data_IF_120748453232
#
_entry.id   IF_120748453232
#
_cell.length_a   1.000
_cell.length_b   1.000
_cell.length_c   1.000
_cell.angle_alpha   90.00
_cell.angle_beta   90.00
_cell.angle_gamma   90.00
#
_symmetry.space_group_name_H-M   'P 1'
#
loop_
_entity.id
_entity.type
_entity.pdbx_description
1 polymer ?
#
# COMPACT_ATOMS: atom_id res chain seq x y z
N UNK A 1 -30.34 -5.10 -6.15
CA UNK A 1 -29.69 -4.50 -6.57
C UNK A 1 -29.14 -5.54 -7.55
N UNK A 2 -28.84 -5.82 -8.84
CA UNK A 2 -28.18 -7.11 -9.24
C UNK A 2 -26.24 -7.22 -9.14
N UNK A 3 -25.52 -7.88 -9.77
CA UNK A 3 -24.27 -7.89 -9.93
C UNK A 3 -24.52 -7.45 -11.17
N UNK A 4 -24.96 -7.64 -12.30
CA UNK A 4 -25.54 -6.68 -13.41
C UNK A 4 -25.62 -5.45 -13.39
N UNK A 5 -26.10 -4.99 -12.93
CA UNK A 5 -27.37 -3.68 -13.00
C UNK A 5 -25.92 -2.90 -12.20
N UNK A 6 -24.99 -3.04 -11.48
CA UNK A 6 -23.78 -2.40 -10.60
C UNK A 6 -22.77 -2.77 -11.64
N UNK A 7 -22.65 -3.73 -12.63
CA UNK A 7 -21.53 -3.57 -13.65
C UNK A 7 -21.93 -2.83 -14.55
N UNK A 8 -22.99 -2.46 -15.30
CA UNK A 8 -23.36 -1.10 -16.15
C UNK A 8 -23.36 0.06 -15.33
N UNK A 9 -23.44 0.36 -13.67
CA UNK A 9 -23.20 1.73 -13.80
C UNK A 9 -21.36 1.90 -13.25
N UNK A 10 -20.61 0.31 -13.20
CA UNK A 10 -19.28 0.74 -12.64
C UNK A 10 -18.76 1.21 -14.28
N UNK A 11 -19.28 0.66 -15.16
CA UNK A 11 -19.20 1.07 -16.96
C UNK A 11 -18.73 2.26 -17.18
N UNK A 12 -20.46 2.76 -16.52
CA UNK A 12 -20.45 4.16 -17.35
C UNK A 12 -19.68 5.49 -16.19
N UNK A 13 -19.44 4.75 -15.06
CA UNK A 13 -18.85 5.92 -14.30
C UNK A 13 -17.50 5.84 -13.91
N UNK A 14 -16.65 4.29 -13.88
CA UNK A 14 -15.73 4.17 -13.38
C UNK A 14 -14.52 4.21 -14.29
N UNK A 15 -12.87 4.67 -14.65
CA UNK A 15 -12.11 4.93 -15.40
C UNK A 15 -11.69 3.62 -15.71
N UNK A 16 -11.19 2.80 -16.52
CA UNK A 16 -10.60 1.40 -17.23
C UNK A 16 -9.66 0.91 -16.49
N UNK A 17 -8.93 1.17 -15.17
CA UNK A 17 -7.68 1.15 -14.96
C UNK A 17 -7.52 -0.74 -14.05
N UNK A 18 -8.80 -1.02 -14.38
CA UNK A 18 -8.80 -2.77 -13.78
C UNK A 18 -9.96 -3.89 -14.41
N UNK A 19 -10.49 -3.14 -15.17
CA UNK A 19 -11.60 -4.28 -15.88
C UNK A 19 -12.99 -3.62 -14.89
N UNK A 20 -13.65 -4.42 -15.66
CA UNK A 20 -15.02 -4.73 -14.74
C UNK A 20 -15.31 -5.60 -13.64
N UNK A 21 -15.36 -5.39 -13.06
CA UNK A 21 -15.28 -6.68 -11.38
C UNK A 21 -16.75 -7.65 -11.96
N UNK A 22 -16.42 -9.06 -11.74
CA UNK A 22 -17.33 -9.85 -12.31
C UNK A 22 -18.61 -9.81 -11.35
N UNK A 23 -18.14 -9.53 -10.03
CA UNK A 23 -19.31 -9.47 -8.66
C UNK A 23 -19.73 -8.24 -7.88
N UNK A 24 -20.22 -7.74 -7.78
CA UNK A 24 -20.59 -6.73 -7.10
C UNK A 24 -21.02 -6.96 -5.16
N UNK A 25 -19.65 -7.09 -4.36
CA UNK A 25 -19.49 -7.33 -2.93
C UNK A 25 -20.90 -6.34 -2.27
N UNK A 26 -21.70 -6.72 -1.52
CA UNK A 26 -22.83 -5.75 -0.38
C UNK A 26 -22.58 -5.85 0.57
N UNK A 27 -21.76 -6.85 1.09
CA UNK A 27 -21.78 -6.84 2.62
C UNK A 27 -20.48 -7.90 3.14
N UNK A 28 -20.30 -7.72 4.54
CA UNK A 28 -19.50 -8.69 4.77
C UNK A 28 -19.05 -8.26 5.90
N UNK A 29 -18.67 -9.90 6.91
CA UNK A 29 -18.47 -10.14 8.69
C UNK A 29 -17.42 -11.09 8.19
N UNK A 30 -16.11 -10.73 9.09
CA UNK A 30 -14.88 -11.58 9.41
C UNK A 30 -14.86 -11.73 8.06
N UNK A 31 -14.54 -13.35 7.78
CA UNK A 31 -13.87 -14.05 6.36
C UNK A 31 -14.84 -14.12 5.50
N UNK A 32 -16.40 -13.61 5.44
CA UNK A 32 -17.63 -13.94 4.42
C UNK A 32 -18.18 -12.14 4.33
N UNK A 33 -18.41 -12.52 2.65
CA UNK A 33 -18.96 -11.97 1.97
C UNK A 33 -19.87 -11.88 0.97
N UNK A 34 -21.20 -11.27 0.85
CA UNK A 34 -22.18 -11.18 0.12
C UNK A 34 -22.27 -10.38 -1.06
N UNK A 35 -22.33 -11.32 -2.39
CA UNK A 35 -22.82 -10.24 -3.43
C UNK A 35 -24.26 -9.93 -3.31
N UNK A 36 -24.22 -8.78 -4.65
CA UNK A 36 -25.60 -8.28 -5.34
C UNK A 36 -26.93 -9.37 -4.94
N UNK A 37 -26.59 -10.41 -5.95
CA UNK A 37 -27.37 -11.28 -5.88
C UNK A 37 -27.77 -12.20 -5.03
N UNK A 38 -26.86 -11.56 -4.21
CA UNK A 38 -27.19 -12.60 -2.28
C UNK A 38 -26.56 -13.81 -2.09
N UNK A 39 -25.30 -13.88 -3.47
CA UNK A 39 -24.86 -15.15 -3.06
C UNK A 39 -23.17 -15.21 -2.01
N UNK A 40 -22.99 -15.89 -1.00
CA UNK A 40 -22.15 -15.81 0.29
C UNK A 40 -20.78 -16.80 -0.60
N UNK A 41 -19.78 -15.79 -0.25
CA UNK A 41 -18.62 -16.65 -0.34
C UNK A 41 -17.59 -16.30 0.75
N UNK A 42 -16.21 -17.43 1.02
CA UNK A 42 -15.37 -17.64 1.82
C UNK A 42 -14.34 -16.00 1.10
N UNK A 43 -14.12 -15.20 1.62
CA UNK A 43 -12.62 -14.37 0.80
C UNK A 43 -11.69 -14.73 1.81
N UNK A 44 -11.22 -14.97 0.55
CA UNK A 44 -9.37 -15.82 0.53
C UNK A 44 -8.32 -14.66 0.02
N UNK A 45 -8.99 -13.62 -0.43
CA UNK A 45 -8.32 -12.01 -0.63
C UNK A 45 -7.97 -11.20 0.13
N UNK A 46 -8.44 -11.20 0.87
CA UNK A 46 -8.66 -10.18 2.18
C UNK A 46 -8.25 -8.54 1.66
N UNK A 47 -8.88 -8.42 0.49
CA UNK A 47 -8.63 -7.36 -0.33
C UNK A 47 -7.20 -6.85 -0.71
N UNK A 48 -6.51 -8.47 -0.55
CA UNK A 48 -5.12 -7.83 -1.43
C UNK A 48 -4.47 -7.86 0.47
N UNK A 49 -4.55 -8.90 1.04
CA UNK A 49 -4.39 -8.69 2.20
C UNK A 49 -4.28 -7.69 3.55
N UNK A 50 -5.30 -6.63 2.70
CA UNK A 50 -5.48 -5.58 3.82
C UNK A 50 -6.75 -5.76 5.48
N UNK A 51 -7.74 -7.08 4.60
CA UNK A 51 -8.57 -6.89 5.78
C UNK A 51 -8.21 -8.02 6.38
N UNK A 52 -7.10 -7.37 7.38
CA UNK A 52 -6.44 -8.87 8.25
C UNK A 52 -7.26 -9.40 9.28
N UNK A 53 -8.32 -8.45 9.72
CA UNK A 53 -9.42 -9.18 10.86
C UNK A 53 -10.52 -8.99 10.60
N UNK A 54 -10.21 -9.20 8.81
CA UNK A 54 -11.50 -9.30 8.52
C UNK A 54 -12.96 -8.09 8.09
N UNK A 55 -13.86 -8.43 7.56
CA UNK A 55 -15.06 -7.32 7.17
C UNK A 55 -15.49 -6.86 8.63
N UNK A 56 -16.06 -5.49 8.83
CA UNK A 56 -16.81 -5.49 9.51
C UNK A 56 -16.55 -5.93 11.12
N UNK A 57 -15.50 -5.80 11.69
CA UNK A 57 -14.63 -5.60 13.11
C UNK A 57 -15.45 -5.36 13.82
N UNK A 58 -15.93 -5.44 14.88
CA UNK A 58 -16.68 -4.64 15.85
C UNK A 58 -16.07 -3.57 16.64
N UNK A 59 -14.56 -3.98 16.51
CA UNK A 59 -13.77 -2.86 17.25
C UNK A 59 -13.36 -1.94 16.47
N UNK A 60 -13.09 -2.23 15.23
CA UNK A 60 -12.60 -1.34 14.32
C UNK A 60 -13.63 -0.22 13.91
N UNK A 61 -15.11 -0.69 14.16
CA UNK A 61 -15.94 0.33 14.33
C UNK A 61 -15.95 0.71 15.32
N UNK A 62 -16.11 0.52 15.99
CA UNK A 62 -16.41 1.15 17.74
C UNK A 62 -14.93 2.07 18.12
N UNK A 63 -13.72 1.76 17.54
CA UNK A 63 -12.57 2.63 17.41
C UNK A 63 -12.83 4.18 16.51
N UNK A 64 -13.29 3.63 15.03
CA UNK A 64 -12.89 4.34 13.98
C UNK A 64 -14.31 5.63 14.89
N UNK A 65 -15.43 5.20 14.98
CA UNK A 65 -17.20 5.76 14.91
C UNK A 65 -16.51 6.86 16.45
N UNK A 66 -15.68 6.54 17.40
CA UNK A 66 -15.62 7.01 18.70
C UNK A 66 -14.63 7.90 17.81
N UNK A 67 -13.69 8.13 17.77
CA UNK A 67 -12.31 8.98 17.01
C UNK A 67 -13.03 10.05 15.88
N UNK A 68 -13.53 9.36 14.83
CA UNK A 68 -14.27 10.56 13.90
C UNK A 68 -15.27 11.20 14.72
N UNK A 69 -16.51 10.88 15.88
CA UNK A 69 -17.14 11.88 16.33
C UNK A 69 -16.52 12.77 17.41
N UNK A 70 -15.30 12.56 17.80
CA UNK A 70 -14.55 13.16 18.52
C UNK A 70 -14.21 14.54 17.71
N UNK A 71 -12.86 13.95 16.96
CA UNK A 71 -12.13 14.56 16.47
C UNK A 71 -11.09 13.95 15.26
N UNK A 72 -11.91 14.79 14.02
CA UNK A 72 -11.43 13.86 12.44
C UNK A 72 -10.29 14.57 12.12
N UNK A 73 -10.00 15.03 11.02
CA UNK A 73 -8.45 15.80 10.57
C UNK A 73 -7.94 16.99 11.20
N UNK A 74 -6.80 17.54 11.44
CA UNK A 74 -5.92 18.48 12.17
C UNK A 74 -5.01 18.96 11.56
N UNK A 75 -4.52 18.19 10.26
CA UNK A 75 -3.03 18.50 9.69
C UNK A 75 -2.06 17.85 10.97
N UNK A 76 -0.57 17.84 10.03
CA UNK A 76 0.64 17.73 10.98
C UNK A 76 1.07 19.33 11.88
N UNK A 77 -0.10 20.16 11.92
CA UNK A 77 0.36 21.05 12.46
C UNK A 77 -0.09 21.32 14.20
N UNK A 78 -0.97 20.18 14.64
CA UNK A 78 -1.53 19.38 15.96
C UNK A 78 -1.37 18.60 16.41
N UNK A 79 -0.44 18.32 18.08
CA UNK A 79 -0.64 17.15 18.54
C UNK A 79 -1.83 16.20 18.55
N UNK A 80 -1.73 15.53 18.42
CA UNK A 80 -3.10 14.53 18.33
C UNK A 80 -2.93 13.41 19.60
N UNK A 81 -3.35 12.74 20.60
CA UNK A 81 -3.22 11.39 21.36
C UNK A 81 -3.06 9.98 20.52
N UNK A 82 -4.17 9.71 19.73
CA UNK A 82 -3.95 8.82 18.67
C UNK A 82 -2.74 8.47 18.07
N UNK A 83 -2.19 8.96 17.41
CA UNK A 83 -1.18 8.97 16.83
C UNK A 83 0.64 9.01 17.58
N UNK A 84 -0.10 9.68 18.47
CA UNK A 84 1.19 9.26 19.60
C UNK A 84 1.44 8.20 20.09
N UNK A 85 0.26 7.57 20.42
CA UNK A 85 -0.06 6.43 20.80
C UNK A 85 0.42 5.01 20.35
N UNK A 86 -0.73 5.28 19.10
CA UNK A 86 0.04 4.28 17.65
C UNK A 86 1.67 4.19 17.19
N UNK A 87 2.75 5.38 16.95
CA UNK A 87 4.01 5.21 17.21
C UNK A 87 4.84 4.93 18.13
N UNK A 88 4.38 5.39 19.71
CA UNK A 88 4.95 4.26 20.38
C UNK A 88 4.84 3.03 20.74
N UNK A 89 3.55 2.16 20.20
CA UNK A 89 3.51 1.05 20.26
C UNK A 89 4.05 0.37 19.06
N UNK A 90 4.24 1.23 17.78
CA UNK A 90 5.16 0.88 16.57
C UNK A 90 6.55 0.30 16.94
N UNK A 91 7.18 1.55 17.53
CA UNK A 91 8.88 1.67 17.96
C UNK A 91 8.87 0.83 19.03
N UNK A 92 7.89 0.48 20.12
CA UNK A 92 8.63 -0.69 20.64
C UNK A 92 8.11 -2.01 20.48
N UNK A 93 7.40 -2.41 19.04
CA UNK A 93 7.12 -3.22 18.45
C UNK A 93 8.58 -3.39 17.20
N UNK A 94 9.13 -2.66 17.15
CA UNK A 94 10.59 -2.86 16.32
C UNK A 94 11.56 -2.93 17.15
N UNK A 95 11.68 -2.24 18.56
CA UNK A 95 12.69 -3.21 19.68
C UNK A 95 13.98 -2.19 19.05
N UNK A 96 13.94 -1.13 18.19
CA UNK A 96 15.57 -0.37 17.81
C UNK A 96 15.18 0.93 18.28
N UNK A 97 16.15 0.94 19.54
CA UNK A 97 16.41 2.45 19.87
C UNK A 97 16.53 3.61 18.80
N UNK A 98 15.90 4.82 19.23
CA UNK A 98 15.98 5.68 18.31
C UNK A 98 14.95 5.69 17.02
N UNK A 99 14.11 4.76 16.88
CA UNK A 99 13.31 4.56 15.98
C UNK A 99 12.05 5.62 15.95
N UNK A 100 11.78 6.01 14.70
CA UNK A 100 10.36 7.06 14.88
C UNK A 100 10.26 6.72 12.96
N UNK A 101 8.73 7.02 13.58
CA UNK A 101 7.58 6.31 12.86
C UNK A 101 7.34 7.72 11.80
N UNK A 102 6.87 7.35 10.81
CA UNK A 102 6.13 8.48 9.28
C UNK A 102 4.93 7.86 9.29
N UNK A 103 4.12 8.50 9.26
CA UNK A 103 2.33 8.12 8.83
C UNK A 103 2.32 8.55 7.69
N UNK A 104 1.60 7.96 6.30
CA UNK A 104 0.80 8.19 5.63
C UNK A 104 -0.19 7.62 4.99
N UNK A 105 -0.82 7.86 3.98
CA UNK A 105 -2.37 6.72 3.52
C UNK A 105 -2.56 5.96 2.88
N UNK A 106 -1.29 5.21 1.81
CA UNK A 106 -0.70 4.03 0.94
C UNK A 106 0.70 3.71 1.20
N UNK A 107 1.08 2.52 0.75
CA UNK A 107 2.10 1.94 1.27
C UNK A 107 3.16 2.76 -0.11
N UNK A 108 2.26 3.14 -1.32
CA UNK A 108 3.17 4.07 -2.23
C UNK A 108 3.67 4.86 -1.57
N UNK A 109 2.92 5.91 -0.93
CA UNK A 109 3.62 7.31 -0.33
C UNK A 109 4.50 7.13 0.98
N UNK A 110 4.54 5.72 1.45
CA UNK A 110 5.29 5.38 2.66
C UNK A 110 7.10 4.69 1.29
N UNK A 111 6.70 4.23 0.18
CA UNK A 111 8.10 4.04 -0.58
C UNK A 111 8.94 5.44 -0.84
N UNK A 112 7.64 6.13 -0.96
CA UNK A 112 8.06 7.82 -2.04
C UNK A 112 8.82 8.31 -0.46
N UNK A 113 8.72 8.51 0.82
CA UNK A 113 8.92 8.52 1.85
C UNK A 113 10.70 8.01 2.05
N UNK A 114 10.59 6.96 2.04
CA UNK A 114 11.49 5.93 1.94
C UNK A 114 12.72 6.10 0.61
N UNK A 115 12.30 6.43 -0.61
CA UNK A 115 13.05 7.09 -1.33
C UNK A 115 13.90 8.43 -1.35
N UNK A 116 13.27 8.85 -0.58
CA UNK A 116 13.45 10.65 0.14
C UNK A 116 14.66 10.50 1.08
N UNK A 117 14.07 9.52 2.03
CA UNK A 117 15.35 9.26 3.15
C UNK A 117 16.73 8.45 2.53
N UNK A 118 16.46 8.05 1.58
CA UNK A 118 17.54 7.20 0.43
C UNK A 118 18.29 8.32 0.45
N UNK A 119 17.58 8.88 -0.08
CA UNK A 119 18.54 10.01 -0.83
C UNK A 119 18.75 11.36 0.17
N UNK A 120 18.65 11.68 0.98
CA UNK A 120 19.62 12.31 2.14
C UNK A 120 20.30 11.85 2.58
N UNK A 121 20.81 10.64 2.30
CA UNK A 121 22.39 10.16 2.00
C UNK A 121 23.77 10.87 1.59
N UNK A 122 22.93 11.32 0.42
CA UNK A 122 23.54 11.78 -1.02
C UNK A 122 23.84 11.13 -1.84
N UNK A 123 23.45 10.32 -1.99
CA UNK A 123 23.00 8.96 -3.10
C UNK A 123 22.24 8.71 -3.39
N UNK A 124 21.53 8.81 -5.27
CA UNK A 124 20.74 8.37 -5.76
C UNK A 124 20.37 7.44 -6.13
N UNK A 125 20.89 6.55 -6.45
CA UNK A 125 20.83 4.80 -6.98
C UNK A 125 20.37 4.30 -6.15
N UNK A 126 19.04 3.47 -6.53
CA UNK A 126 18.20 2.71 -5.54
C UNK A 126 18.35 1.09 -6.10
N UNK A 127 18.11 0.37 -5.43
CA UNK A 127 18.11 -0.92 -6.13
C UNK A 127 16.63 -1.80 -5.53
N UNK A 128 16.01 -2.40 -6.71
CA UNK A 128 14.89 -3.25 -6.79
C UNK A 128 15.23 -4.91 -7.00
N UNK A 129 14.17 -5.42 -7.12
CA UNK A 129 13.76 -6.71 -7.77
C UNK A 129 12.92 -6.54 -8.89
N UNK A 130 13.41 -7.71 -10.07
CA UNK A 130 12.29 -8.38 -10.94
C UNK A 130 11.23 -8.65 -10.15
N UNK A 131 10.07 -8.60 -11.36
CA UNK A 131 8.65 -8.62 -10.16
C UNK A 131 8.55 -7.79 -9.19
N UNK A 132 8.73 -7.13 -8.75
CA UNK A 132 8.62 -6.68 -7.44
C UNK A 132 7.53 -5.39 -7.92
N UNK A 133 6.44 -5.06 -6.62
CA UNK A 133 5.33 -4.09 -6.87
C UNK A 133 5.37 -3.41 -5.47
N UNK A 134 5.90 -1.62 -5.99
CA UNK A 134 6.03 -0.97 -4.76
C UNK A 134 5.33 0.21 -4.83
N UNK A 135 4.16 0.23 -5.96
CA UNK A 135 3.20 1.12 -6.04
C UNK A 135 3.23 1.66 -7.21
N UNK A 136 2.65 3.07 -7.76
CA UNK A 136 1.68 3.47 -8.59
C UNK A 136 1.88 4.71 -8.81
N UNK A 137 2.70 5.63 -7.89
CA UNK A 137 3.61 7.00 -8.04
C UNK A 137 4.56 6.82 -8.66
N UNK A 138 5.04 8.14 -9.45
CA UNK A 138 5.86 8.10 -10.27
C UNK A 138 7.58 7.42 -9.87
N UNK A 139 7.53 7.98 -8.65
CA UNK A 139 8.93 7.30 -7.72
C UNK A 139 8.41 5.69 -7.25
N UNK A 140 7.89 5.36 -6.93
CA UNK A 140 7.30 4.09 -6.44
C UNK A 140 7.00 3.37 -7.25
N UNK A 141 6.61 3.34 -8.53
CA UNK A 141 6.26 3.11 -9.65
C UNK A 141 7.75 2.59 -10.55
N UNK A 142 8.77 3.36 -10.55
CA UNK A 142 9.97 3.37 -11.00
C UNK A 142 10.94 2.45 -10.09
N UNK A 143 10.62 1.75 -8.98
CA UNK A 143 11.12 0.68 -8.16
C UNK A 143 10.13 -0.68 -8.47
N UNK A 144 9.45 -0.52 -8.98
CA UNK A 144 8.17 -1.59 -9.81
C UNK A 144 8.37 -2.48 -10.40
N UNK A 145 9.38 -3.83 -10.40
CA UNK A 145 10.06 -4.75 -11.34
C UNK A 145 9.12 -4.97 -12.29
N UNK A 146 8.07 -4.48 -12.72
CA UNK A 146 7.11 -4.93 -13.87
C UNK A 146 7.14 -4.70 -15.16
N UNK A 147 8.12 -4.54 -16.02
CA UNK A 147 7.79 -3.80 -17.02
C UNK A 147 6.99 -3.26 -17.62
N UNK A 148 5.66 -4.31 -18.05
CA UNK A 148 4.14 -3.93 -18.51
C UNK A 148 3.95 -2.79 -17.30
N UNK A 149 3.55 -2.63 -16.39
CA UNK A 149 3.54 -1.32 -15.41
C UNK A 149 3.93 -0.01 -16.20
N UNK A 150 5.33 -0.15 -15.81
CA UNK A 150 6.29 0.83 -15.77
C UNK A 150 6.59 1.52 -17.31
N UNK A 151 7.12 0.89 -18.05
CA UNK A 151 7.02 1.35 -19.76
C UNK A 151 6.17 2.31 -20.41
N UNK A 152 5.03 2.06 -20.25
CA UNK A 152 4.12 3.46 -20.70
C UNK A 152 3.87 4.89 -20.12
N UNK A 153 4.80 5.13 -18.76
CA UNK A 153 5.10 6.13 -18.29
C UNK A 153 6.12 6.64 -18.02
N UNK A 154 7.23 5.97 -19.54
CA UNK A 154 9.02 6.50 -19.10
C UNK A 154 8.55 8.03 -19.94
N UNK A 155 9.57 8.79 -19.79
CA UNK A 155 10.66 8.31 -18.43
C UNK A 155 10.39 8.58 -16.59
N UNK A 156 11.06 7.73 -16.14
CA UNK A 156 10.86 7.36 -14.64
C UNK A 156 11.86 8.12 -13.96
N UNK A 157 11.83 8.19 -12.46
CA UNK A 157 13.28 8.53 -11.74
C UNK A 157 14.34 7.58 -12.26
N UNK A 158 15.51 8.54 -12.53
CA UNK A 158 16.03 7.69 -13.53
C UNK A 158 17.09 7.04 -11.63
N UNK A 159 17.85 6.33 -12.08
CA UNK A 159 19.10 5.12 -11.11
C UNK A 159 18.24 4.30 -10.21
N UNK A 160 17.20 3.56 -11.04
CA UNK A 160 16.56 2.08 -10.07
C UNK A 160 17.71 1.55 -10.60
N UNK A 161 18.50 0.27 -10.33
CA UNK A 161 18.91 -0.78 -11.04
C UNK A 161 17.68 -1.83 -10.60
N UNK A 162 17.35 -3.18 -11.72
CA UNK A 162 16.32 -4.30 -11.33
C UNK A 162 17.54 -5.50 -11.30
N UNK A 163 17.24 -6.10 -10.04
CA UNK A 163 18.39 -7.57 -10.26
C UNK A 163 17.08 -8.51 -10.27
N UNK A 164 17.47 -10.31 -10.25
CA UNK A 164 17.05 -10.92 -10.31
C UNK A 164 16.46 -11.39 -8.74
N UNK A 165 15.13 -11.78 -8.37
CA UNK A 165 14.80 -11.81 -7.36
C UNK A 165 15.04 -12.77 -6.87
N UNK A 166 15.79 -13.37 -5.62
CA UNK A 166 16.29 -14.23 -5.30
C UNK A 166 18.00 -14.23 -5.18
N UNK A 167 18.52 -13.73 -6.15
CA UNK A 167 19.63 -13.47 -6.66
C UNK A 167 20.91 -13.13 -5.31
N UNK A 168 21.18 -13.42 -4.55
CA UNK A 168 22.44 -12.72 -3.69
C UNK A 168 23.39 -12.15 -4.12
N UNK A 169 23.71 -12.39 -4.83
CA UNK A 169 25.36 -12.25 -5.79
C UNK A 169 25.03 -10.75 -6.58
N UNK A 170 23.91 -11.02 -7.34
CA UNK A 170 23.27 -10.21 -8.38
C UNK A 170 22.75 -8.89 -7.41
N UNK A 171 22.30 -8.82 -6.05
CA UNK A 171 22.25 -8.13 -5.14
C UNK A 171 23.60 -7.57 -4.76
N UNK A 172 24.23 -7.96 -3.95
CA UNK A 172 25.21 -7.79 -3.66
C UNK A 172 25.90 -6.93 -4.73
N UNK A 173 26.31 -7.32 -5.75
CA UNK A 173 26.93 -6.34 -6.95
C UNK A 173 26.17 -4.82 -6.91
N UNK A 174 25.00 -4.70 -6.99
CA UNK A 174 23.87 -4.19 -6.93
C UNK A 174 23.92 -3.16 -5.84
N UNK A 175 24.26 -3.71 -4.69
CA UNK A 175 23.99 -2.89 -3.71
C UNK A 175 25.30 -1.44 -2.93
N UNK A 176 26.50 -1.73 -4.34
CA UNK A 176 27.48 -0.96 -3.55
C UNK A 176 27.31 0.51 -4.33
N UNK A 177 27.06 1.40 -3.16
CA UNK A 177 27.49 3.13 -3.71
C UNK A 177 25.57 3.16 -3.68
N UNK A 178 24.73 2.14 -3.80
CA UNK A 178 23.00 2.69 -3.33
C UNK A 178 23.06 3.07 -2.67
N UNK A 179 21.82 4.11 -2.10
CA UNK A 179 21.36 5.07 -1.36
C UNK A 179 19.97 3.84 -0.37
N UNK A 180 19.41 2.90 -1.11
CA UNK A 180 18.36 2.72 -0.41
C UNK A 180 18.42 1.06 -1.17
N UNK A 181 18.16 -0.50 -1.17
CA UNK A 181 17.70 -1.50 -1.63
C UNK A 181 15.92 -1.69 -0.85
N UNK A 182 15.44 -2.15 -2.29
CA UNK A 182 13.68 -1.77 -2.04
C UNK A 182 13.61 -3.53 -2.47
N UNK A 183 13.14 -4.51 -1.53
CA UNK A 183 12.94 -5.91 -2.00
C UNK A 183 11.53 -6.43 -1.07
N UNK A 184 11.19 -7.53 -1.83
CA UNK A 184 9.62 -7.80 -0.98
C UNK A 184 9.22 -9.16 -2.06
#
# INVERSE_FOLDING_TARGET
MSNEAMQSRWNAAVMDTYGTPPIALVSGRGAAVTDADGKEYVDLLGGIAVNALGHAHPKIIEAVTHQVSTLGHVSNLYISEPVVRLAERLTEAVGVPGTRVFFSNSGAEANEAAIKIGRRTGRTRMVAADGAFHGRTMGSLALTGQPAKREPFAPLIESVTHVPYGDAAALRAAAEGAAAIFLE
#
